data_IF_163914456107
#
_entry.id   IF_163914456107
#
_cell.length_a   1.000
_cell.length_b   1.000
_cell.length_c   1.000
_cell.angle_alpha   90.00
_cell.angle_beta   90.00
_cell.angle_gamma   90.00
#
_symmetry.space_group_name_H-M   'P 1'
#
loop_
_entity.id
_entity.type
_entity.pdbx_description
1 polymer ?
#
# COMPACT_ATOMS: atom_id res chain seq x y z
N UNK A 1 -13.32 11.22 -7.73
CA UNK A 1 -15.02 12.39 -8.00
C UNK A 1 -15.28 12.56 -6.51
N UNK A 2 -16.08 11.41 -5.41
CA UNK A 2 -16.10 11.79 -4.76
C UNK A 2 -15.57 12.23 -3.16
N UNK A 3 -14.28 12.34 -3.47
CA UNK A 3 -13.74 12.65 -2.40
C UNK A 3 -13.78 14.35 -2.19
N UNK A 4 -14.05 14.42 -0.87
CA UNK A 4 -14.16 15.64 -0.12
C UNK A 4 -12.81 16.74 -0.81
N UNK A 5 -13.17 18.26 -1.06
CA UNK A 5 -12.03 19.46 -1.66
C UNK A 5 -11.45 19.25 -0.25
N UNK A 6 -12.07 19.67 0.88
CA UNK A 6 -11.41 19.80 2.13
C UNK A 6 -11.37 18.35 3.00
N UNK A 7 -9.70 18.04 3.36
CA UNK A 7 -9.30 16.73 3.73
C UNK A 7 -8.94 17.31 4.93
N UNK A 8 -8.40 18.56 5.79
CA UNK A 8 -7.64 19.23 6.39
C UNK A 8 -7.41 18.08 7.33
N UNK A 9 -6.31 17.93 8.04
CA UNK A 9 -6.24 17.26 9.19
C UNK A 9 -6.43 15.58 8.89
N UNK A 10 -6.63 15.17 7.94
CA UNK A 10 -7.59 13.35 7.60
C UNK A 10 -6.20 12.68 7.22
N UNK A 11 -6.44 11.53 7.78
CA UNK A 11 -5.66 10.00 7.58
C UNK A 11 -6.78 9.44 6.58
N UNK A 12 -5.85 9.43 5.75
CA UNK A 12 -5.95 8.39 4.15
C UNK A 12 -5.36 7.27 4.51
N UNK A 13 -5.98 6.30 4.30
CA UNK A 13 -5.33 4.85 4.70
C UNK A 13 -6.35 4.26 3.08
N UNK A 14 -5.20 3.48 2.35
CA UNK A 14 -5.40 3.03 1.43
C UNK A 14 -4.77 1.86 0.43
N UNK A 15 -5.30 1.02 -0.35
CA UNK A 15 -3.92 0.47 -1.17
C UNK A 15 -3.28 0.37 -1.80
N UNK A 16 -3.13 1.70 -3.21
CA UNK A 16 -2.82 2.11 -4.00
C UNK A 16 -3.32 3.46 -4.51
N UNK A 17 -1.30 3.88 -4.51
CA UNK A 17 -1.24 5.58 -4.95
C UNK A 17 -0.55 5.29 -6.24
N UNK A 18 -1.06 6.89 -7.31
CA UNK A 18 0.38 7.11 -8.03
C UNK A 18 0.89 8.92 -7.66
N UNK A 19 1.58 8.91 -7.81
CA UNK A 19 2.31 10.15 -7.22
C UNK A 19 1.55 11.29 -7.77
N UNK A 20 0.72 11.40 -8.77
CA UNK A 20 -0.82 12.64 -8.73
C UNK A 20 -1.72 12.65 -7.80
N UNK A 21 -1.71 11.48 -7.31
CA UNK A 21 -2.86 11.16 -6.41
C UNK A 21 -2.42 11.96 -4.86
N UNK A 22 -1.21 11.83 -4.47
CA UNK A 22 -0.20 12.05 -3.20
C UNK A 22 0.17 13.34 -3.58
N UNK A 23 0.13 14.08 -4.84
CA UNK A 23 -0.28 15.58 -4.78
C UNK A 23 -1.65 16.03 -4.71
N UNK A 24 -2.31 15.48 -5.06
CA UNK A 24 -3.80 15.64 -4.90
C UNK A 24 -4.28 16.03 -3.46
N UNK A 25 -3.88 14.69 -2.83
CA UNK A 25 -3.90 14.45 -1.05
C UNK A 25 -3.34 15.65 -0.56
N UNK A 26 -2.08 16.06 -0.88
CA UNK A 26 -1.24 17.40 -0.61
C UNK A 26 -2.35 18.57 -0.30
N UNK A 27 -2.80 18.59 -1.58
CA UNK A 27 -3.54 19.90 -1.76
C UNK A 27 -4.81 19.75 -1.27
N UNK A 28 -4.81 18.51 -0.96
CA UNK A 28 -6.46 18.87 -0.19
C UNK A 28 -6.67 19.04 1.28
N UNK A 29 -5.21 19.49 2.41
CA UNK A 29 -4.11 19.45 3.37
C UNK A 29 -4.87 18.27 4.20
N UNK A 30 -4.62 16.73 3.51
CA UNK A 30 -4.46 15.38 4.28
C UNK A 30 -3.31 15.99 4.84
N UNK A 31 -3.46 14.93 6.48
CA UNK A 31 -2.33 15.03 7.26
C UNK A 31 -1.39 13.97 7.15
N UNK A 32 -1.42 12.66 6.33
CA UNK A 32 -0.87 11.60 6.57
C UNK A 32 -1.49 10.53 5.34
N UNK A 33 -1.04 10.01 4.83
CA UNK A 33 -1.15 8.94 3.67
C UNK A 33 -0.96 7.44 4.37
N UNK A 34 -1.28 6.90 4.41
CA UNK A 34 -0.73 5.18 4.40
C UNK A 34 -1.52 3.80 3.88
N UNK A 35 -0.53 3.51 2.87
CA UNK A 35 -0.91 2.20 2.17
C UNK A 35 -0.66 0.95 2.29
N UNK A 36 -1.48 0.44 2.15
CA UNK A 36 -1.29 -1.30 2.64
C UNK A 36 -0.37 -1.94 2.31
N UNK A 37 0.10 -1.48 0.81
CA UNK A 37 0.83 -2.25 0.40
C UNK A 37 2.37 -1.48 0.34
N UNK A 38 3.34 -2.17 0.31
CA UNK A 38 4.76 -1.54 -0.20
C UNK A 38 4.71 0.07 -1.03
N UNK A 39 6.05 0.74 -0.81
CA UNK A 39 5.91 1.59 -2.23
C UNK A 39 7.29 0.97 -3.33
N UNK A 40 7.17 1.03 -4.30
CA UNK A 40 8.63 0.92 -4.72
C UNK A 40 8.43 1.86 -6.20
N UNK A 41 9.57 2.39 -6.20
CA UNK A 41 9.97 3.74 -7.23
C UNK A 41 8.92 4.54 -7.12
N UNK A 42 8.53 5.08 -6.06
CA UNK A 42 7.73 6.34 -5.74
C UNK A 42 6.05 5.53 -6.42
N UNK A 43 5.88 4.71 -6.50
CA UNK A 43 4.33 4.27 -6.84
C UNK A 43 3.82 2.68 -5.57
N UNK A 44 2.97 2.85 -5.33
CA UNK A 44 2.82 1.25 -4.92
C UNK A 44 1.90 0.34 -5.68
N UNK A 45 1.98 -0.94 -5.85
CA UNK A 45 1.37 -1.92 -6.82
C UNK A 45 0.05 -2.34 -6.29
N UNK A 46 -0.85 -2.82 -7.01
CA UNK A 46 -1.99 -3.00 -6.43
C UNK A 46 -1.39 -4.66 -5.37
N UNK A 47 -2.61 -4.60 -4.57
CA UNK A 47 -2.19 -5.81 -3.87
C UNK A 47 -2.53 -7.21 -4.53
N UNK A 48 -2.87 -7.74 -5.75
CA UNK A 48 -2.41 -8.49 -6.78
C UNK A 48 -1.02 -8.64 -7.00
N UNK A 49 -0.57 -7.84 -7.57
CA UNK A 49 1.07 -7.76 -8.04
C UNK A 49 1.59 -8.02 -6.49
N UNK A 50 1.34 -7.48 -5.66
CA UNK A 50 1.49 -7.93 -4.17
C UNK A 50 1.76 -9.30 -4.04
N UNK A 51 0.69 -9.95 -3.79
CA UNK A 51 0.10 -11.32 -3.31
C UNK A 51 1.44 -12.33 -4.59
N UNK A 52 0.95 -11.94 -5.80
CA UNK A 52 1.91 -12.74 -6.74
C UNK A 52 3.15 -12.89 -6.24
N UNK A 53 3.90 -11.44 -6.25
CA UNK A 53 5.54 -11.48 -5.03
C UNK A 53 5.51 -12.83 -4.62
N UNK A 54 4.68 -12.68 -3.48
CA UNK A 54 4.93 -13.72 -2.18
C UNK A 54 4.25 -15.09 -2.56
N UNK A 55 3.67 -15.05 -3.56
CA UNK A 55 3.38 -16.56 -4.36
C UNK A 55 4.51 -16.95 -4.92
N UNK A 56 5.63 -16.20 -5.65
CA UNK A 56 6.59 -16.87 -6.21
C UNK A 56 7.53 -16.45 -5.70
N UNK A 57 7.94 -15.88 -4.42
CA UNK A 57 8.97 -16.31 -3.41
C UNK A 57 9.11 -17.52 -2.47
N UNK A 58 7.49 -17.82 -2.26
CA UNK A 58 7.20 -18.92 -1.20
C UNK A 58 7.88 -20.17 -1.68
N UNK A 59 7.94 -20.16 -2.32
CA UNK A 59 8.85 -22.00 -3.20
C UNK A 59 7.92 -23.23 -3.24
N UNK A 60 6.28 -22.54 -2.99
CA UNK A 60 5.48 -23.10 -2.84
C UNK A 60 4.69 -23.14 -3.83
N UNK A 61 3.51 -24.44 -4.22
CA UNK A 61 2.67 -24.02 -5.46
C UNK A 61 1.33 -23.32 -5.02
N UNK A 62 0.67 -22.36 -5.99
CA UNK A 62 -0.37 -21.84 -5.12
C UNK A 62 -1.74 -22.72 -4.37
N UNK A 63 -1.40 -24.31 -4.98
CA UNK A 63 -2.59 -24.58 -3.87
C UNK A 63 -1.78 -24.86 -2.31
N UNK A 64 -0.66 -24.69 -2.23
CA UNK A 64 -0.21 -25.23 -1.18
C UNK A 64 -0.50 -24.30 -0.12
N UNK A 65 -0.39 -23.02 -0.28
CA UNK A 65 -0.47 -21.87 0.08
C UNK A 65 -1.95 -21.33 1.27
N UNK A 66 -1.59 -21.42 2.33
CA UNK A 66 -2.14 -21.07 3.43
C UNK A 66 -2.48 -19.44 3.90
N UNK A 67 -3.42 -18.87 4.42
CA UNK A 67 -2.95 -17.30 4.54
C UNK A 67 -2.38 -16.96 5.62
N UNK A 68 -1.80 -17.64 6.30
CA UNK A 68 -0.76 -17.78 7.55
C UNK A 68 0.40 -17.96 6.96
N UNK A 69 0.87 -18.62 5.69
CA UNK A 69 1.95 -18.34 4.75
C UNK A 69 2.28 -17.12 4.42
N UNK A 70 1.18 -16.04 3.87
CA UNK A 70 1.27 -14.59 3.60
C UNK A 70 1.54 -13.99 4.66
N UNK A 71 1.27 -14.27 5.63
CA UNK A 71 1.72 -13.51 6.64
C UNK A 71 2.72 -13.65 7.32
N UNK A 72 3.47 -14.78 7.23
CA UNK A 72 4.90 -14.93 7.57
C UNK A 72 5.85 -14.38 6.57
N UNK A 73 5.43 -14.58 5.17
CA UNK A 73 6.29 -13.97 4.19
C UNK A 73 6.50 -12.88 4.32
N UNK A 74 5.20 -11.95 4.45
CA UNK A 74 5.32 -10.56 4.76
C UNK A 74 6.33 -10.10 5.92
N UNK A 75 6.10 -10.22 6.65
CA UNK A 75 7.64 -10.59 8.02
C UNK A 75 8.72 -10.69 7.78
N UNK A 76 8.79 -12.05 6.44
CA UNK A 76 10.31 -12.23 6.29
C UNK A 76 10.96 -11.30 5.18
N UNK A 77 10.29 -10.58 4.33
CA UNK A 77 10.54 -9.89 3.58
C UNK A 77 10.66 -8.62 4.28
N UNK A 78 10.08 -8.09 5.41
CA UNK A 78 10.80 -6.89 5.81
C UNK A 78 9.51 -5.86 4.77
N UNK A 79 8.58 -6.26 4.30
CA UNK A 79 7.85 -5.22 3.68
C UNK A 79 6.96 -4.13 4.36
N UNK A 80 7.07 -3.06 4.45
CA UNK A 80 5.80 -2.59 5.45
C UNK A 80 4.89 -1.16 4.37
N UNK A 81 3.95 -0.92 5.29
CA UNK A 81 3.21 0.14 4.52
C UNK A 81 3.83 0.94 4.66
N UNK A 82 3.46 2.23 3.19
CA UNK A 82 4.14 3.48 3.16
C UNK A 82 3.44 4.21 3.86
N UNK A 83 4.17 5.08 4.67
CA UNK A 83 3.19 5.89 6.02
C UNK A 83 4.30 6.68 5.73
N UNK A 84 3.53 8.14 5.05
CA UNK A 84 4.11 9.68 4.89
C UNK A 84 3.30 10.63 5.38
N UNK A 85 3.63 11.50 5.99
CA UNK A 85 3.30 12.66 6.09
C UNK A 85 3.11 13.78 5.03
N UNK A 86 1.94 14.33 4.71
CA UNK A 86 1.73 15.21 3.38
C UNK A 86 1.67 16.52 4.14
N UNK A 87 1.13 16.63 5.94
CA UNK A 87 1.31 18.57 5.83
C UNK A 87 0.87 18.63 7.44
#
# INVERSE_FOLDING_TARGET
>A
QYMPQDMKGKIVITNTVTSFNVEDLKKRGVSYLITTTPEFEGRSFGTNVFQATLVAISGKSPEELQPEDYLKLIEKTGFKPRIEKLN
#
